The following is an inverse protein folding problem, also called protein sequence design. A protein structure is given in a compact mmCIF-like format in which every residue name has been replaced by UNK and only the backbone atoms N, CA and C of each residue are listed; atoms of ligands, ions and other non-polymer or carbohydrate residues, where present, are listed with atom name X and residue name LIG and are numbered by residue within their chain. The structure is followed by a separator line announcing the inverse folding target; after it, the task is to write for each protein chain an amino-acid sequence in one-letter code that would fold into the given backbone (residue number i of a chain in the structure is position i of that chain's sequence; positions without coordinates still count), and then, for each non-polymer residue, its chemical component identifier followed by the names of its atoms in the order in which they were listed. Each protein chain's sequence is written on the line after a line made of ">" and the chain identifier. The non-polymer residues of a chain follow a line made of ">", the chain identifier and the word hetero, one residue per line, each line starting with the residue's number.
data_IF_043289388728
#
_entry.id   IF_043289388728
#
_cell.length_a   1.000
_cell.length_b   1.000
_cell.length_c   1.000
_cell.angle_alpha   90.00
_cell.angle_beta   90.00
_cell.angle_gamma   90.00
#
_symmetry.space_group_name_H-M   'P 1'
#
loop_
_entity.id
_entity.type
_entity.pdbx_description
1 polymer ?
#
# COMPACT_ATOMS: atom_id res chain seq x y z
N UNK A 1 1.81 -21.62 -15.43
CA UNK A 1 2.67 -20.45 -15.77
C UNK A 1 3.26 -19.59 -14.69
N UNK A 2 3.87 -18.63 -14.73
CA UNK A 2 4.44 -17.76 -13.88
C UNK A 2 3.82 -16.28 -13.84
N UNK A 3 3.27 -15.44 -13.23
CA UNK A 3 2.69 -13.78 -13.23
C UNK A 3 3.91 -13.60 -12.00
N UNK A 4 5.00 -12.46 -12.34
CA UNK A 4 5.78 -11.84 -11.72
C UNK A 4 4.83 -10.14 -11.45
N UNK A 5 4.49 -9.89 -10.65
CA UNK A 5 4.35 -8.71 -9.97
C UNK A 5 5.53 -7.82 -9.50
N UNK A 6 6.48 -6.85 -10.23
CA UNK A 6 7.19 -6.02 -9.58
C UNK A 6 7.09 -4.72 -9.25
N UNK A 7 7.83 -3.94 -8.68
CA UNK A 7 7.87 -2.83 -7.81
C UNK A 7 5.84 -2.61 -7.54
N UNK A 8 5.59 -3.50 -7.00
CA UNK A 8 4.45 -3.41 -6.35
C UNK A 8 4.23 -2.62 -5.13
N UNK A 9 3.48 -0.98 -5.27
CA UNK A 9 3.60 -0.07 -4.42
C UNK A 9 3.02 -0.55 -2.96
N UNK A 10 3.25 -1.80 -2.63
CA UNK A 10 2.32 -2.56 -1.15
C UNK A 10 4.06 -2.28 -0.42
N UNK A 11 3.90 -1.77 0.81
CA UNK A 11 4.64 -1.74 2.21
C UNK A 11 3.96 -1.28 3.14
N UNK A 12 4.66 -1.43 4.58
CA UNK A 12 4.51 -0.45 6.02
C UNK A 12 4.66 1.35 5.42
N UNK A 13 3.67 1.50 6.85
CA UNK A 13 4.07 3.18 6.62
C UNK A 13 5.66 3.38 7.30
N UNK A 14 6.17 3.95 6.23
CA UNK A 14 8.02 4.21 6.69
C UNK A 14 7.53 4.87 8.27
N UNK A 15 9.00 4.72 8.83
CA UNK A 15 9.19 5.16 10.21
C UNK A 15 8.84 6.66 9.87
N UNK A 16 9.41 7.54 9.13
CA UNK A 16 9.73 8.59 8.86
C UNK A 16 8.32 9.68 9.03
N UNK A 17 7.40 8.54 8.63
CA UNK A 17 6.37 9.43 8.24
C UNK A 17 5.35 8.73 9.79
N UNK A 18 5.76 8.35 10.44
CA UNK A 18 4.46 7.81 11.77
C UNK A 18 4.45 8.86 12.76
N UNK A 19 5.18 9.82 12.73
CA UNK A 19 4.75 11.18 13.31
C UNK A 19 4.01 12.15 12.91
N UNK A 20 3.22 11.77 11.63
CA UNK A 20 2.48 12.90 10.55
C UNK A 20 0.96 12.38 11.65
N UNK A 21 0.27 13.62 11.48
CA UNK A 21 -1.24 13.24 11.93
C UNK A 21 -1.93 12.73 11.43
N UNK A 22 -1.67 12.94 9.81
CA UNK A 22 -2.79 11.69 8.84
C UNK A 22 -2.52 10.44 9.17
N UNK A 23 -1.68 10.09 9.59
CA UNK A 23 -0.70 8.56 9.42
C UNK A 23 -0.82 7.99 11.21
N UNK A 24 -0.86 9.09 11.95
CA UNK A 24 -1.11 8.93 13.34
C UNK A 24 -2.88 8.68 13.77
N UNK A 25 -3.67 9.59 13.02
CA UNK A 25 -4.85 9.30 13.25
C UNK A 25 -5.59 8.28 12.40
N UNK A 26 -4.83 7.77 11.56
CA UNK A 26 -5.35 6.81 10.76
C UNK A 26 -5.24 5.32 12.01
N UNK A 27 -3.98 4.69 12.38
CA UNK A 27 -3.56 3.86 12.74
C UNK A 27 -4.35 3.98 14.18
N UNK A 28 -4.64 5.00 14.82
CA UNK A 28 -5.31 4.60 15.53
C UNK A 28 -6.93 4.34 14.92
N UNK A 29 -7.38 5.03 14.14
CA UNK A 29 -8.40 4.30 13.82
C UNK A 29 -8.99 2.83 13.48
N UNK A 30 -7.54 2.40 13.24
CA UNK A 30 -7.48 0.73 12.85
C UNK A 30 -7.17 0.32 13.80
N UNK A 31 -7.03 1.20 15.27
CA UNK A 31 -6.54 0.12 15.91
C UNK A 31 -4.89 -0.32 16.72
N UNK A 32 -4.20 0.13 15.44
CA UNK A 32 -2.52 -0.42 14.76
C UNK A 32 -2.30 0.36 15.49
N UNK A 33 -0.56 0.37 15.66
CA UNK A 33 0.63 1.15 15.67
C UNK A 33 0.84 1.59 14.24
N UNK A 34 1.15 2.87 13.67
CA UNK A 34 1.81 3.54 12.23
C UNK A 34 2.26 2.12 11.28
N UNK A 35 3.79 1.29 12.29
CA UNK A 35 4.32 0.49 11.14
C UNK A 35 3.73 -0.78 11.31
N UNK A 36 2.31 -0.73 11.54
CA UNK A 36 1.46 -2.16 11.07
C UNK A 36 0.43 -2.06 10.18
N UNK A 37 0.59 -0.75 9.84
CA UNK A 37 -0.59 -0.27 8.40
C UNK A 37 0.07 -0.15 7.45
N UNK A 38 -0.92 -0.67 5.60
CA UNK A 38 -0.12 -0.35 4.94
C UNK A 38 0.47 1.20 4.53
N UNK A 39 1.24 1.57 3.79
CA UNK A 39 1.08 2.74 3.37
C UNK A 39 -0.19 3.02 1.91
N UNK A 40 -0.71 3.92 1.67
CA UNK A 40 -1.28 4.21 1.06
C UNK A 40 -2.26 5.49 0.60
N UNK A 41 -1.74 6.31 -0.58
CA UNK A 41 -1.81 7.38 -0.93
C UNK A 41 -3.45 8.27 -0.77
N UNK A 42 -4.27 6.95 -1.07
CA UNK A 42 -5.93 7.69 -0.29
C UNK A 42 -5.80 8.39 0.97
N UNK A 43 -5.37 7.74 2.33
CA UNK A 43 -5.24 8.51 3.19
C UNK A 43 -4.02 9.38 3.82
N UNK A 44 -2.85 9.09 3.05
CA UNK A 44 -1.07 9.39 3.81
C UNK A 44 -0.91 10.34 2.69
N UNK A 45 -1.19 10.64 1.14
CA UNK A 45 -1.42 11.78 0.77
C UNK A 45 -0.27 13.16 0.73
N UNK A 46 -0.82 13.91 2.21
CA UNK A 46 -0.18 14.88 2.85
C UNK A 46 1.34 14.52 3.33
N UNK A 47 1.63 13.37 4.37
CA UNK A 47 2.46 13.06 4.62
C UNK A 47 3.53 12.31 3.68
N UNK A 48 2.84 11.99 2.49
CA UNK A 48 3.68 11.14 1.58
C UNK A 48 4.91 12.28 0.79
N UNK A 49 3.96 13.43 0.61
CA UNK A 49 5.13 14.71 -0.28
C UNK A 49 6.19 14.32 -0.02
N UNK A 50 7.04 14.28 1.11
CA UNK A 50 8.32 14.02 1.58
C UNK A 50 9.35 13.01 0.84
N UNK A 51 8.44 12.16 0.94
CA UNK A 51 9.19 10.76 0.35
C UNK A 51 9.89 10.33 -0.36
N UNK A 52 11.03 9.78 -0.85
CA UNK A 52 11.13 9.69 -2.26
C UNK A 52 10.32 8.99 -2.77
N UNK A 53 10.28 8.74 -4.28
CA UNK A 53 9.92 8.08 -5.12
C UNK A 53 8.06 8.32 -5.36
N UNK A 54 7.81 8.68 -4.79
CA UNK A 54 6.24 9.12 -3.60
C UNK A 54 5.34 8.81 -4.60
N UNK A 55 5.35 9.05 -6.04
CA UNK A 55 4.13 8.93 -7.05
C UNK A 55 4.24 7.38 -7.48
N UNK A 56 5.46 6.64 -6.89
CA UNK A 56 4.96 5.03 -7.03
C UNK A 56 4.94 4.16 -5.89
N UNK A 57 4.89 5.02 -4.70
CA UNK A 57 4.65 4.41 -3.69
C UNK A 57 3.25 4.34 -2.96
N UNK A 58 2.53 3.62 -2.07
CA UNK A 58 1.23 3.68 -1.38
C UNK A 58 0.11 3.53 -2.62
N UNK A 59 -0.05 2.58 -3.14
CA UNK A 59 -0.98 1.94 -4.17
C UNK A 59 -1.34 0.48 -4.47
N UNK A 60 -1.80 0.06 -3.03
CA UNK A 60 -1.61 -1.26 -2.36
C UNK A 60 -3.16 -1.94 -3.53
N UNK A 61 -3.82 -1.10 -4.01
CA UNK A 61 -5.15 -1.17 -4.72
C UNK A 61 -4.88 -2.17 -6.56
N UNK A 62 -3.80 -1.60 -6.71
CA UNK A 62 -3.04 -1.92 -8.02
C UNK A 62 -2.85 -3.00 -7.91
N UNK A 63 -2.29 -3.54 -6.63
CA UNK A 63 -2.08 -5.15 -6.49
C UNK A 63 -3.05 -6.00 -6.06
N UNK A 64 -3.80 -5.49 -5.44
CA UNK A 64 -4.81 -6.22 -5.25
C UNK A 64 -5.60 -6.59 -6.47
N UNK A 65 -6.28 -5.65 -7.34
CA UNK A 65 -7.35 -5.77 -8.33
C UNK A 65 -6.53 -6.89 -9.06
N UNK A 66 -5.02 -6.43 -9.40
CA UNK A 66 -4.14 -7.65 -10.48
C UNK A 66 -4.67 -8.26 -10.02
N UNK A 67 -4.24 -9.17 -8.66
CA UNK A 67 -4.30 -10.34 -7.79
C UNK A 67 -5.37 -10.80 -7.83
N UNK A 68 -6.61 -10.32 -8.03
CA UNK A 68 -8.15 -10.70 -8.04
C UNK A 68 -8.29 -11.14 -9.77
N UNK A 69 -8.30 -10.50 -10.61
CA UNK A 69 -8.07 -11.04 -12.43
C UNK A 69 -7.26 -12.25 -12.42
N UNK A 70 -6.13 -12.39 -12.13
CA UNK A 70 -4.91 -12.87 -12.51
C UNK A 70 -5.20 -14.49 -12.06
N UNK A 71 -5.91 -14.64 -10.50
CA UNK A 71 -6.45 -15.71 -10.36
C UNK A 71 -7.52 -16.18 -10.06
N UNK A 72 -8.57 -14.79 -10.62
CA UNK A 72 -9.60 -15.37 -11.51
C UNK A 72 -9.70 -15.99 -12.82
N UNK A 73 -9.00 -15.52 -13.36
CA UNK A 73 -8.89 -16.40 -14.63
C UNK A 73 -9.03 -17.68 -14.91
N UNK A 74 -9.97 -18.38 -16.12
CA UNK A 74 -9.42 -19.82 -16.48
C UNK A 74 -8.30 -20.22 -16.43
N UNK A 75 -7.06 -19.26 -16.58
CA UNK A 75 -5.89 -20.42 -17.03
C UNK A 75 -4.97 -20.36 -15.84
N UNK A 76 -5.47 -19.56 -14.39
CA UNK A 76 -5.07 -20.13 -13.45
C UNK A 76 -6.10 -21.04 -12.61
N UNK A 77 -7.26 -21.04 -13.23
CA UNK A 77 -8.31 -22.34 -12.42
C UNK A 77 -8.10 -23.54 -13.08
N UNK A 78 -7.64 -23.72 -14.11
CA UNK A 78 -7.29 -24.70 -15.39
C UNK A 78 -6.81 -25.70 -14.62
#
# INVERSE_FOLDING_TARGET
>A
MVLLLADAALELVPRELWGHPAVASYARRRGKRPGEILLDSSYHHQAMRGLRDSERRGRPDILHFTLLEALGSPLNKA
#
